data_IF_435069876214
#
_entry.id   IF_435069876214
#
_cell.length_a   1.000
_cell.length_b   1.000
_cell.length_c   1.000
_cell.angle_alpha   90.00
_cell.angle_beta   90.00
_cell.angle_gamma   90.00
#
_symmetry.space_group_name_H-M   'P 1'
#
loop_
_entity.id
_entity.type
_entity.pdbx_description
1 polymer ?
#
# COMPACT_ATOMS: atom_id res chain seq x y z
N UNK A 1 30.80 -9.05 29.73
CA UNK A 1 29.42 -8.56 29.14
C UNK A 1 29.44 -6.91 28.71
N UNK A 2 29.58 -7.15 27.48
CA UNK A 2 29.14 -5.24 26.73
C UNK A 2 27.86 -5.70 25.89
N UNK A 3 27.01 -5.49 26.05
CA UNK A 3 25.99 -5.39 25.26
C UNK A 3 26.71 -3.68 24.52
N UNK A 4 25.81 -4.04 23.16
CA UNK A 4 25.89 -2.70 22.70
C UNK A 4 24.63 -3.13 21.65
N UNK A 5 23.48 -2.21 21.33
CA UNK A 5 22.42 -2.54 21.14
C UNK A 5 22.30 -1.81 19.54
N UNK A 6 21.46 -2.06 18.50
CA UNK A 6 21.04 -1.48 17.34
C UNK A 6 21.66 -2.50 16.34
N UNK A 7 21.06 -3.42 15.90
CA UNK A 7 21.29 -3.69 13.90
C UNK A 7 20.16 -2.57 13.94
N UNK A 8 20.34 -1.72 13.35
CA UNK A 8 19.32 0.02 12.69
C UNK A 8 19.66 -0.97 11.35
N UNK A 9 18.75 -1.73 11.51
CA UNK A 9 18.13 -2.29 9.59
C UNK A 9 17.48 -0.78 8.73
N UNK A 10 18.70 0.55 8.61
CA UNK A 10 17.86 1.36 8.06
C UNK A 10 17.14 0.84 6.51
N UNK A 11 16.31 -0.09 6.18
CA UNK A 11 15.65 -0.41 5.11
C UNK A 11 15.26 0.71 4.64
N UNK A 12 15.83 1.74 3.85
CA UNK A 12 15.15 3.20 2.92
C UNK A 12 15.12 4.51 4.07
N UNK A 13 16.68 5.14 3.62
CA UNK A 13 16.81 6.81 4.32
C UNK A 13 15.98 7.28 3.11
N UNK A 14 15.35 6.56 2.03
CA UNK A 14 14.89 7.39 1.02
C UNK A 14 13.72 7.89 0.93
N UNK A 15 13.23 9.18 1.89
CA UNK A 15 12.59 10.32 1.28
C UNK A 15 11.92 10.90 2.58
N UNK A 16 12.36 12.54 2.49
CA UNK A 16 11.81 13.02 4.03
C UNK A 16 10.08 13.30 4.13
N UNK A 17 9.52 12.94 2.65
CA UNK A 17 7.89 13.19 2.48
C UNK A 17 7.30 11.49 2.13
N UNK A 18 7.52 10.95 3.55
CA UNK A 18 7.08 9.68 3.77
C UNK A 18 5.20 9.79 3.57
N UNK A 19 4.57 9.03 2.66
CA UNK A 19 3.39 8.75 2.53
C UNK A 19 2.12 8.45 3.46
N UNK A 20 1.46 9.79 3.90
CA UNK A 20 0.70 8.91 5.12
C UNK A 20 -0.40 7.97 4.97
N UNK A 21 -0.90 7.55 5.94
CA UNK A 21 -2.11 6.34 5.33
C UNK A 21 -3.13 6.79 5.09
N UNK A 22 -3.76 7.95 5.55
CA UNK A 22 -4.71 9.02 5.12
C UNK A 22 -4.31 10.05 3.90
N UNK A 23 -3.27 9.99 3.19
CA UNK A 23 -2.99 10.31 2.47
C UNK A 23 -3.01 9.54 1.06
N UNK A 24 -2.64 8.57 1.58
CA UNK A 24 -2.57 7.40 0.50
C UNK A 24 -4.38 6.72 0.13
N UNK A 25 -5.20 7.03 1.53
CA UNK A 25 -6.72 6.81 1.45
C UNK A 25 -6.80 7.58 0.39
N UNK A 26 -6.98 9.00 0.81
CA UNK A 26 -7.40 9.59 -0.28
C UNK A 26 -7.01 10.11 -1.71
N UNK A 27 -5.82 9.38 -2.01
CA UNK A 27 -5.48 9.15 -3.20
C UNK A 27 -5.81 8.26 -4.20
N UNK A 28 -6.14 6.75 -3.56
CA UNK A 28 -6.81 6.05 -3.98
C UNK A 28 -8.90 6.08 -3.65
N UNK A 29 -9.24 6.63 -2.77
CA UNK A 29 -10.89 7.47 -2.73
C UNK A 29 -10.85 8.12 -4.46
N UNK A 30 -9.86 9.08 -4.71
CA UNK A 30 -9.87 9.81 -5.87
C UNK A 30 -9.36 9.19 -7.25
N UNK A 31 -9.01 7.84 -7.09
CA UNK A 31 -8.22 7.27 -8.23
C UNK A 31 -7.67 8.20 -8.86
N UNK A 32 -6.57 8.24 -8.62
CA UNK A 32 -5.41 8.75 -9.03
C UNK A 32 -4.22 8.10 -8.38
N UNK A 33 -3.17 8.34 -9.21
CA UNK A 33 -1.85 8.35 -9.43
C UNK A 33 -0.80 9.10 -9.52
N UNK A 34 -0.18 10.13 -8.61
CA UNK A 34 0.52 10.81 -8.67
C UNK A 34 1.84 10.38 -8.78
N UNK A 35 2.61 10.90 -9.70
CA UNK A 35 3.75 10.54 -10.39
C UNK A 35 4.81 10.51 -9.12
N UNK A 36 4.80 11.46 -8.05
CA UNK A 36 6.26 11.67 -7.35
C UNK A 36 5.22 10.86 -5.73
N UNK A 37 4.91 10.14 -6.20
CA UNK A 37 4.11 9.09 -5.26
C UNK A 37 4.12 7.53 -5.59
N UNK A 38 4.19 7.15 -7.06
CA UNK A 38 3.90 5.64 -7.53
C UNK A 38 4.75 4.84 -6.71
N UNK A 39 5.84 5.24 -6.36
CA UNK A 39 7.14 3.86 -5.67
C UNK A 39 6.41 4.01 -4.51
N UNK A 40 6.11 4.61 -3.80
CA UNK A 40 5.53 4.14 -2.39
C UNK A 40 3.94 3.33 -2.40
N UNK A 41 3.56 4.04 -3.60
CA UNK A 41 2.08 3.44 -3.91
C UNK A 41 1.92 1.92 -4.21
N UNK A 42 3.42 2.15 -5.12
CA UNK A 42 3.71 0.29 -5.32
C UNK A 42 4.03 -0.66 -4.56
N UNK A 43 4.83 0.03 -3.98
CA UNK A 43 5.36 -0.56 -2.87
C UNK A 43 4.26 -1.15 -1.88
N UNK A 44 3.50 0.07 -1.28
CA UNK A 44 2.15 -0.74 -0.48
C UNK A 44 1.70 -1.72 -0.82
N UNK A 45 1.23 -1.69 -2.41
CA UNK A 45 0.68 -2.91 -2.69
C UNK A 45 1.62 -4.45 -3.12
N UNK A 46 2.77 -4.16 -2.91
CA UNK A 46 3.78 -5.63 -3.48
C UNK A 46 4.03 -5.55 -1.82
N UNK A 47 4.61 -4.86 -1.16
CA UNK A 47 5.08 -5.18 0.13
C UNK A 47 4.63 -5.33 1.47
N UNK A 48 3.55 -4.53 1.60
CA UNK A 48 2.35 -5.09 2.44
C UNK A 48 1.56 -6.39 2.47
N UNK A 49 1.62 -6.99 3.34
CA UNK A 49 0.82 -8.22 3.78
C UNK A 49 -0.56 -7.98 3.65
N UNK A 50 -1.03 -8.80 3.05
CA UNK A 50 -2.34 -8.89 2.07
C UNK A 50 -3.29 -8.24 3.68
N UNK A 51 -3.41 -8.69 4.92
CA UNK A 51 -3.90 -8.54 5.84
C UNK A 51 -4.17 -6.98 6.17
N UNK A 52 -2.60 -6.62 6.60
CA UNK A 52 -2.56 -5.43 6.72
C UNK A 52 -3.15 -3.88 5.64
N UNK A 53 -3.06 -5.07 4.30
CA UNK A 53 -3.84 -3.66 3.50
C UNK A 53 -5.42 -4.13 3.91
N UNK A 54 -5.66 -5.08 3.67
CA UNK A 54 -7.41 -5.17 4.63
C UNK A 54 -7.63 -4.40 5.68
N UNK A 55 -6.71 -4.40 6.70
CA UNK A 55 -6.90 -3.19 7.68
C UNK A 55 -6.89 -2.27 7.54
N UNK A 56 -6.03 -1.63 6.78
CA UNK A 56 -5.45 -0.12 6.21
C UNK A 56 -6.84 0.12 5.89
N UNK A 57 -7.85 -0.54 4.41
CA UNK A 57 -9.12 0.02 3.75
C UNK A 57 -10.15 -0.12 5.14
N UNK A 58 -10.35 -1.26 5.82
CA UNK A 58 -11.53 -0.95 7.13
C UNK A 58 -11.15 0.29 7.80
N UNK A 59 -10.01 0.53 8.31
CA UNK A 59 -9.69 1.27 9.45
C UNK A 59 -9.42 3.09 8.95
N UNK A 60 -9.74 3.62 7.25
CA UNK A 60 -9.83 4.32 6.92
C UNK A 60 -10.94 4.58 6.02
N UNK A 61 -11.69 3.48 5.98
CA UNK A 61 -13.59 3.10 5.68
C UNK A 61 -13.16 3.31 4.23
N UNK A 62 -12.00 2.58 3.09
CA UNK A 62 -12.15 2.37 1.91
C UNK A 62 -12.53 1.26 1.85
N UNK A 63 -14.20 1.30 0.96
CA UNK A 63 -14.98 0.41 0.23
C UNK A 63 -13.96 -0.66 -0.14
N UNK A 64 -14.02 -2.24 -0.43
CA UNK A 64 -13.01 -2.96 -1.10
C UNK A 64 -13.40 -3.10 -2.59
N UNK A 65 -14.64 -2.48 -2.78
CA UNK A 65 -15.17 -2.57 -4.62
C UNK A 65 -13.65 -1.13 -5.25
N UNK A 66 -13.47 -0.08 -4.30
CA UNK A 66 -12.72 1.20 -4.76
C UNK A 66 -11.37 0.41 -4.68
N UNK A 67 -10.87 -0.06 -3.81
CA UNK A 67 -9.24 -0.38 -3.34
C UNK A 67 -9.12 -1.73 -4.50
N UNK A 68 -10.18 -2.21 -4.78
CA UNK A 68 -10.10 -3.29 -6.22
C UNK A 68 -10.05 -2.75 -7.36
N UNK A 69 -11.23 -1.70 -7.76
CA UNK A 69 -10.75 -0.84 -8.87
C UNK A 69 -9.32 -0.10 -9.06
N UNK A 70 -9.08 0.38 -7.66
CA UNK A 70 -7.60 1.20 -7.53
C UNK A 70 -6.39 -0.06 -8.50
N UNK A 71 -6.48 -0.97 -7.92
CA UNK A 71 -5.33 -2.28 -8.27
C UNK A 71 -5.42 -2.25 -9.38
N UNK A 72 -6.88 -2.55 -9.79
CA UNK A 72 -6.73 -3.18 -11.46
C UNK A 72 -6.04 -1.91 -12.19
N UNK A 73 -6.76 -0.89 -12.08
CA UNK A 73 -6.59 0.44 -12.85
C UNK A 73 -5.07 0.90 -13.00
N UNK A 74 -4.00 0.95 -11.53
CA UNK A 74 -3.20 1.68 -11.63
C UNK A 74 -2.00 0.70 -11.60
N UNK A 75 -2.24 -0.77 -10.93
CA UNK A 75 -0.98 -1.65 -10.08
C UNK A 75 -0.95 -2.90 -10.93
N UNK A 76 -2.16 -3.67 -10.87
CA UNK A 76 -1.99 -5.33 -11.48
C UNK A 76 -0.94 -5.34 -12.90
N UNK A 77 -1.12 -4.73 -13.19
CA UNK A 77 -0.25 -4.55 -15.07
C UNK A 77 1.23 -4.49 -14.80
N UNK A 78 1.59 -3.82 -13.26
CA UNK A 78 3.05 -3.79 -13.11
C UNK A 78 3.42 -4.77 -12.35
N UNK A 79 2.40 -4.72 -11.64
CA UNK A 79 2.89 -5.46 -9.82
C UNK A 79 2.02 -6.41 -9.61
N UNK A 80 1.78 -7.73 -10.53
CA UNK A 80 0.32 -8.31 -9.83
C UNK A 80 0.43 -9.16 -8.91
N UNK A 81 -0.54 -9.25 -8.07
CA UNK A 81 -0.21 -9.84 -6.62
C UNK A 81 -1.23 -10.74 -6.26
N UNK A 82 -1.67 -11.88 -6.09
CA UNK A 82 -2.41 -13.27 -6.66
C UNK A 82 -2.74 -13.49 -5.05
N UNK A 83 -3.00 -13.24 -4.04
CA UNK A 83 -3.15 -13.35 -2.70
C UNK A 83 -4.07 -11.89 -2.49
N UNK A 84 -3.89 -10.35 -3.29
CA UNK A 84 -3.89 -9.45 -3.23
C UNK A 84 -5.70 -9.57 -3.99
N UNK A 85 -5.61 -10.20 -5.79
CA UNK A 85 -6.45 -10.50 -5.95
C UNK A 85 -7.43 -11.67 -5.29
N UNK A 86 -7.25 -12.20 -4.86
CA UNK A 86 -8.61 -13.51 -4.42
C UNK A 86 -9.13 -12.65 -3.11
N UNK A 87 -8.47 -11.95 -2.06
CA UNK A 87 -9.05 -10.97 -1.37
C UNK A 87 -9.75 -10.30 -1.75
N UNK A 88 -9.67 -9.67 -2.92
CA UNK A 88 -10.57 -8.56 -3.66
C UNK A 88 -11.49 -9.44 -4.47
N UNK A 89 -11.87 -10.66 -4.60
CA UNK A 89 -12.25 -11.26 -6.14
C UNK A 89 -13.86 -11.10 -5.63
N UNK A 90 -14.39 -11.13 -4.83
CA UNK A 90 -15.69 -10.79 -4.24
C UNK A 90 -16.43 -9.57 -3.99
N UNK A 91 -15.07 -8.16 -4.05
CA UNK A 91 -15.78 -6.88 -3.91
C UNK A 91 -16.86 -6.76 -5.09
N UNK A 92 -17.67 -5.98 -4.71
CA UNK A 92 -18.89 -5.69 -5.39
C UNK A 92 -19.38 -4.28 -5.23
#
# INVERSE_FOLDING_TARGET
>A
MTVNPARKSVINAQTKNHLKAEELAKIIGAMRLPPERTGQIFNFFTDVPVQDIDRFAAVLGIADIVLKRYYEEFIKDVNPNQELEEMLRYAQ
#
